data_IF_193703213668
#
_entry.id   IF_193703213668
#
_cell.length_a   1.000
_cell.length_b   1.000
_cell.length_c   1.000
_cell.angle_alpha   90.00
_cell.angle_beta   90.00
_cell.angle_gamma   90.00
#
_symmetry.space_group_name_H-M   'P 1'
#
loop_
_entity.id
_entity.type
_entity.pdbx_description
1 polymer ?
#
# COMPACT_ATOMS: atom_id res chain seq x y z
N UNK A 1 6.81 -4.04 2.85
CA UNK A 1 6.23 -2.76 3.37
C UNK A 1 6.24 -2.25 4.82
N UNK A 2 7.05 -1.35 5.19
CA UNK A 2 6.53 -1.20 6.59
C UNK A 2 5.48 -0.18 7.02
N UNK A 3 5.35 -1.07 8.52
CA UNK A 3 3.90 -0.42 9.04
C UNK A 3 3.26 1.19 8.72
N UNK A 4 4.22 2.15 9.03
CA UNK A 4 4.13 3.66 8.43
C UNK A 4 3.96 3.72 6.94
N UNK A 5 4.29 2.84 6.15
CA UNK A 5 3.85 2.95 4.53
C UNK A 5 2.16 2.22 4.07
N UNK A 6 2.57 1.48 4.98
CA UNK A 6 1.02 0.33 4.60
C UNK A 6 0.15 1.48 5.48
N UNK A 7 0.29 1.99 6.32
CA UNK A 7 -0.74 3.23 6.94
C UNK A 7 -1.50 4.53 5.70
N UNK A 8 0.00 4.65 5.02
CA UNK A 8 -0.20 6.14 3.66
C UNK A 8 -1.03 4.97 2.78
N UNK A 9 -0.66 3.81 1.97
CA UNK A 9 -0.51 3.67 0.87
C UNK A 9 -2.14 2.94 0.66
N UNK A 10 -2.51 2.42 1.63
CA UNK A 10 -3.99 1.57 2.02
C UNK A 10 -5.16 2.14 1.73
N UNK A 11 -4.78 3.71 2.08
CA UNK A 11 -5.97 4.92 1.20
C UNK A 11 -5.93 5.18 -0.32
N UNK A 12 -4.94 4.76 -0.06
CA UNK A 12 -4.42 4.50 -2.18
C UNK A 12 -4.75 3.41 -2.76
N UNK A 13 -5.62 2.41 -2.18
CA UNK A 13 -6.60 1.61 -2.69
C UNK A 13 -5.58 -0.11 -2.99
N UNK A 14 -3.81 0.76 -2.29
CA UNK A 14 -3.13 -0.71 -2.19
C UNK A 14 -3.60 -1.96 -1.14
N UNK A 15 -3.68 -3.01 -1.50
CA UNK A 15 -3.88 -3.91 -0.40
C UNK A 15 -2.53 -4.55 -0.33
N UNK A 16 -2.87 -5.33 0.76
CA UNK A 16 -1.73 -5.51 2.04
C UNK A 16 -2.04 -6.73 2.73
N UNK A 17 -0.87 -7.77 3.29
CA UNK A 17 -1.17 -8.55 4.01
C UNK A 17 0.03 -8.60 4.60
N UNK A 18 -0.58 -8.54 6.08
CA UNK A 18 0.21 -8.76 7.72
C UNK A 18 1.60 -9.89 7.17
N UNK A 19 3.03 -9.65 7.34
CA UNK A 19 3.83 -10.93 6.83
C UNK A 19 4.34 -11.01 8.17
N UNK A 20 4.64 -9.88 9.49
CA UNK A 20 4.90 -10.02 10.66
C UNK A 20 6.14 -9.58 10.97
N UNK A 21 6.42 -9.37 12.27
CA UNK A 21 7.68 -8.83 12.44
C UNK A 21 8.86 -9.82 12.00
N UNK A 22 9.99 -8.17 11.67
CA UNK A 22 11.50 -8.68 11.36
C UNK A 22 12.33 -7.76 12.40
N UNK A 23 13.80 -8.59 12.20
CA UNK A 23 14.56 -7.99 13.10
C UNK A 23 15.70 -7.27 11.59
N UNK A 24 15.94 -6.17 12.15
CA UNK A 24 16.47 -5.13 10.85
C UNK A 24 17.76 -4.48 11.68
N UNK A 25 19.27 -4.73 11.46
CA UNK A 25 20.15 -4.14 12.43
C UNK A 25 20.36 -3.19 12.21
N UNK A 26 19.89 -2.43 13.44
CA UNK A 26 20.13 -0.75 13.42
C UNK A 26 19.14 -0.45 13.67
N UNK A 27 17.83 -1.18 13.56
CA UNK A 27 16.57 -0.65 13.29
C UNK A 27 15.32 -1.52 14.18
N UNK A 28 16.25 -2.88 14.86
CA UNK A 28 15.02 -3.62 15.62
C UNK A 28 14.18 -4.02 14.66
N UNK A 29 13.20 -4.78 15.59
CA UNK A 29 12.07 -5.52 14.94
C UNK A 29 11.18 -4.74 14.14
N UNK A 30 10.62 -4.60 13.16
CA UNK A 30 9.81 -4.14 12.38
C UNK A 30 8.53 -4.85 12.14
N UNK A 31 7.22 -4.39 12.28
CA UNK A 31 6.12 -5.25 11.26
C UNK A 31 6.32 -4.58 10.35
N UNK A 32 6.19 -6.07 9.29
CA UNK A 32 6.12 -6.06 7.75
C UNK A 32 5.02 -6.42 7.23
N UNK A 33 4.76 -6.00 5.85
CA UNK A 33 3.61 -6.29 5.04
C UNK A 33 3.81 -6.90 3.69
N UNK A 34 3.34 -8.00 2.74
CA UNK A 34 3.39 -8.14 1.77
C UNK A 34 2.65 -6.99 1.15
N UNK A 35 3.12 -6.77 -0.12
CA UNK A 35 1.97 -6.01 -1.16
C UNK A 35 1.23 -6.82 -2.08
N UNK A 36 0.14 -7.14 -2.12
CA UNK A 36 -0.53 -7.52 -3.00
C UNK A 36 -1.42 -7.09 -4.29
N UNK A 37 -1.33 -6.29 -4.35
CA UNK A 37 -1.42 -5.01 -5.69
C UNK A 37 -2.20 -4.26 -5.16
N UNK A 38 -2.92 -3.55 -6.20
CA UNK A 38 -4.11 -2.70 -6.18
C UNK A 38 -5.45 -2.60 -6.44
N UNK A 39 -6.34 -1.95 -5.82
CA UNK A 39 -7.23 -2.04 -6.57
C UNK A 39 -8.01 -1.65 -7.88
N UNK A 40 -8.68 -2.28 -9.15
CA UNK A 40 -8.37 -1.67 -10.39
C UNK A 40 -9.27 -0.34 -10.21
N UNK A 41 -9.20 0.92 -10.47
CA UNK A 41 -9.80 2.14 -10.61
C UNK A 41 -11.33 1.67 -11.52
N UNK A 42 -12.51 1.33 -10.76
CA UNK A 42 -14.13 0.98 -11.14
C UNK A 42 -14.47 -0.21 -10.65
N UNK A 43 -13.56 -0.86 -9.58
CA UNK A 43 -14.56 -1.82 -9.01
C UNK A 43 -15.56 -1.15 -7.73
N UNK A 44 -15.12 0.02 -7.10
CA UNK A 44 -16.42 0.35 -6.10
C UNK A 44 -16.86 1.58 -6.69
N UNK A 45 -18.43 1.47 -6.41
CA UNK A 45 -19.24 2.70 -6.48
C UNK A 45 -18.95 4.20 -5.83
N UNK A 46 -18.15 3.80 -4.39
CA UNK A 46 -17.95 4.81 -3.18
C UNK A 46 -16.39 5.00 -2.94
N UNK A 47 -15.23 4.00 -3.24
CA UNK A 47 -14.24 4.74 -2.81
C UNK A 47 -13.21 5.80 -3.49
N UNK A 48 -13.16 6.58 -2.75
CA UNK A 48 -12.14 7.66 -2.81
C UNK A 48 -10.62 7.37 -3.36
N UNK A 49 -10.42 6.89 -4.39
CA UNK A 49 -9.37 6.42 -4.73
C UNK A 49 -8.42 7.46 -5.33
N UNK A 50 -8.03 8.49 -4.62
CA UNK A 50 -7.27 9.71 -5.11
C UNK A 50 -5.94 9.20 -5.32
N UNK A 51 -5.58 9.36 -6.76
CA UNK A 51 -4.17 9.49 -7.66
C UNK A 51 -3.50 9.40 -6.58
N UNK A 52 -1.99 8.95 -7.18
CA UNK A 52 -0.81 8.82 -6.48
C UNK A 52 -0.48 10.53 -6.80
N UNK A 53 0.18 11.41 -6.46
CA UNK A 53 0.93 12.51 -6.69
C UNK A 53 2.25 12.25 -7.68
N UNK A 54 2.26 12.95 -8.93
CA UNK A 54 2.71 12.62 -10.23
C UNK A 54 2.67 11.29 -10.67
N UNK A 55 1.52 10.34 -10.69
CA UNK A 55 0.90 9.15 -11.26
C UNK A 55 0.39 9.77 -12.80
N UNK A 56 1.40 8.92 -13.61
CA UNK A 56 1.34 9.13 -15.15
C UNK A 56 0.02 8.18 -15.34
N UNK A 57 -1.17 8.20 -15.86
CA UNK A 57 -2.14 7.18 -16.47
C UNK A 57 -1.60 6.62 -17.24
N UNK A 58 -1.06 5.76 -17.88
CA UNK A 58 -1.17 4.94 -19.32
C UNK A 58 -2.20 5.14 -20.11
N UNK A 59 -2.49 6.11 -21.43
CA UNK A 59 -3.73 6.33 -21.85
C UNK A 59 -3.97 5.04 -22.02
N UNK A 60 -4.83 4.10 -21.82
CA UNK A 60 -5.83 3.20 -22.83
C UNK A 60 -6.03 3.36 -24.42
#
# INVERSE_FOLDING_TARGET
VVEEMYLVLKDYGFRFARRGPVFVKGKGELITYFMRGREKQGSFINSSSVTLPHQVVENA
#
